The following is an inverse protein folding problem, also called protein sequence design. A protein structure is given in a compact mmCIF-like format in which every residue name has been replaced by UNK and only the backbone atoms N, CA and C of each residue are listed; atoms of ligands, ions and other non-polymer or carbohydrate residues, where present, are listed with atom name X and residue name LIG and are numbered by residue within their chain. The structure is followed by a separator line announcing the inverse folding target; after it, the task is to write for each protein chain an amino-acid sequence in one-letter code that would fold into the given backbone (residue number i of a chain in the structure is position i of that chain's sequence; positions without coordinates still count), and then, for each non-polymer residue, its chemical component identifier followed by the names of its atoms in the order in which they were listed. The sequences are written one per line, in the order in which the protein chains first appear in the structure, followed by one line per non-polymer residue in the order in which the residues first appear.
data_IF_207665253930
#
_entry.id   IF_207665253930
#
_cell.length_a   1.000
_cell.length_b   1.000
_cell.length_c   1.000
_cell.angle_alpha   90.00
_cell.angle_beta   90.00
_cell.angle_gamma   90.00
#
_symmetry.space_group_name_H-M   'P 1'
#
loop_
_entity.id
_entity.type
_entity.pdbx_description
1 polymer ?
#
# COMPACT_ATOMS: atom_id res chain seq x y z
N UNK A 1 -0.35 -4.96 -20.35
CA UNK A 1 1.17 -4.53 -19.34
C UNK A 1 0.73 -3.32 -18.17
N UNK A 2 0.30 -4.02 -17.33
CA UNK A 2 0.19 -2.43 -16.38
C UNK A 2 1.03 -1.55 -15.51
N UNK A 3 1.15 -0.48 -15.51
CA UNK A 3 2.00 0.65 -14.76
C UNK A 3 1.25 0.92 -13.55
N UNK A 4 2.76 0.55 -12.82
CA UNK A 4 2.46 0.74 -11.15
C UNK A 4 3.09 1.75 -10.69
N UNK A 5 2.89 2.58 -10.07
CA UNK A 5 2.94 3.75 -9.12
C UNK A 5 3.67 3.61 -7.44
N UNK A 6 5.25 2.83 -7.32
CA UNK A 6 5.01 2.61 -5.73
C UNK A 6 5.63 3.87 -4.77
N UNK A 7 4.50 3.93 -4.21
CA UNK A 7 4.61 5.61 -3.23
C UNK A 7 5.58 4.60 -2.15
N UNK A 8 6.58 5.37 -1.69
CA UNK A 8 7.32 5.11 -0.50
C UNK A 8 8.23 3.86 -0.99
N UNK A 9 8.74 3.16 -2.10
CA UNK A 9 9.28 2.75 -3.05
C UNK A 9 10.50 1.81 -1.79
N UNK A 10 11.41 2.37 -0.87
CA UNK A 10 12.03 1.97 0.16
C UNK A 10 11.16 1.12 1.48
N UNK A 11 9.96 1.47 1.50
CA UNK A 11 9.18 1.07 2.65
C UNK A 11 9.87 -0.81 2.81
N UNK A 12 9.70 -1.51 3.68
CA UNK A 12 9.74 -2.98 4.04
C UNK A 12 9.11 -3.86 3.25
N UNK A 13 7.41 -3.91 3.23
CA UNK A 13 6.19 -4.04 2.33
C UNK A 13 6.54 -3.59 1.15
N UNK A 14 7.03 -2.53 0.34
CA UNK A 14 6.85 -2.08 -0.87
C UNK A 14 8.21 -3.16 -1.74
N UNK A 15 9.18 -3.01 -0.57
CA UNK A 15 10.72 -3.90 -1.52
C UNK A 15 10.42 -5.06 -1.88
N UNK A 16 9.37 -5.96 -0.74
CA UNK A 16 9.19 -7.11 -1.41
C UNK A 16 8.38 -7.35 -2.21
N UNK A 17 7.00 -6.43 -2.60
CA UNK A 17 6.55 -6.35 -3.64
C UNK A 17 6.99 -5.85 -4.71
N UNK A 18 8.15 -4.90 -4.79
CA UNK A 18 8.69 -4.62 -5.95
C UNK A 18 9.30 -5.57 -6.72
N UNK A 19 10.28 -6.53 -5.57
CA UNK A 19 10.55 -8.17 -5.94
C UNK A 19 9.98 -9.02 -6.56
N UNK A 20 8.55 -9.09 -5.99
CA UNK A 20 7.17 -9.84 -6.47
C UNK A 20 7.02 -9.67 -7.83
N UNK A 21 6.57 -7.93 -7.86
CA UNK A 21 5.97 -7.55 -9.28
C UNK A 21 6.98 -7.69 -10.30
N UNK A 22 8.28 -7.89 -10.15
CA UNK A 22 10.06 -8.01 -10.99
C UNK A 22 9.62 -9.40 -11.50
N UNK A 23 9.28 -10.57 -10.45
CA UNK A 23 9.46 -12.03 -10.74
C UNK A 23 8.42 -12.30 -11.39
N UNK A 24 7.16 -11.79 -11.12
CA UNK A 24 6.10 -12.79 -11.03
C UNK A 24 4.66 -12.00 -12.28
N UNK A 25 5.21 -10.94 -12.91
CA UNK A 25 4.68 -10.02 -13.51
C UNK A 25 4.92 -9.96 -14.59
N UNK A 26 4.50 -9.33 -15.61
CA UNK A 26 5.21 -7.75 -17.02
C UNK A 26 5.03 -6.94 -16.57
N UNK A 27 4.61 -6.13 -15.38
CA UNK A 27 4.41 -4.80 -14.49
C UNK A 27 5.54 -3.87 -15.16
N UNK A 28 4.83 -2.27 -15.52
CA UNK A 28 6.31 -1.48 -15.17
C UNK A 28 5.71 -0.72 -13.72
N UNK A 29 7.36 -0.19 -13.36
CA UNK A 29 7.13 -0.31 -12.27
C UNK A 29 8.14 1.31 -12.02
N UNK A 30 7.14 2.43 -11.45
CA UNK A 30 7.61 4.01 -11.11
C UNK A 30 7.64 3.85 -9.51
N UNK A 31 9.09 3.69 -9.01
CA UNK A 31 9.36 3.76 -7.65
C UNK A 31 9.32 5.16 -7.57
N UNK A 32 8.76 5.35 -6.36
CA UNK A 32 8.84 6.79 -5.98
C UNK A 32 9.17 7.12 -4.50
N UNK A 33 10.46 7.61 -3.98
CA UNK A 33 10.95 7.80 -2.64
C UNK A 33 11.70 8.87 -2.69
N UNK A 34 11.67 9.26 -1.41
CA UNK A 34 12.98 10.77 -1.30
C UNK A 34 14.28 10.28 -1.52
N UNK A 35 14.62 9.39 -1.24
CA UNK A 35 16.54 8.97 -1.57
C UNK A 35 16.29 8.11 -2.45
N UNK A 36 16.57 8.20 -3.70
CA UNK A 36 17.08 6.78 -4.58
C UNK A 36 18.41 6.18 -4.33
N UNK A 37 19.20 6.83 -3.71
CA UNK A 37 20.44 5.86 -3.12
C UNK A 37 20.08 5.10 -2.33
N UNK A 38 19.15 5.12 -1.65
CA UNK A 38 18.11 3.47 -0.79
C UNK A 38 18.02 2.45 -1.85
N UNK A 39 18.09 2.46 -3.04
CA UNK A 39 17.36 1.81 -3.33
C UNK A 39 18.41 0.64 -3.91
N UNK A 40 18.22 -0.53 -4.01
CA UNK A 40 19.27 -1.60 -4.70
C UNK A 40 18.63 -2.78 -5.35
N UNK A 41 18.66 -2.28 -6.61
CA UNK A 41 17.96 -2.60 -7.85
C UNK A 41 18.67 -3.52 -8.22
N UNK A 42 18.97 -4.65 -8.73
CA UNK A 42 19.07 -5.72 -9.73
C UNK A 42 18.56 -6.05 -10.49
N UNK A 43 18.74 -6.24 -11.73
CA UNK A 43 18.03 -6.64 -13.08
C UNK A 43 16.72 -5.98 -13.34
N UNK A 44 16.56 -6.07 -14.25
CA UNK A 44 15.27 -5.40 -14.74
C UNK A 44 14.80 -3.97 -15.01
N UNK A 45 15.78 -3.28 -15.38
CA UNK A 45 16.35 -1.48 -15.11
C UNK A 45 15.02 -0.86 -16.68
N UNK A 46 15.04 -1.96 -17.74
CA UNK A 46 13.87 -2.16 -18.86
C UNK A 46 12.71 -1.49 -18.34
N UNK A 47 12.12 -2.18 -16.92
CA UNK A 47 11.02 -2.11 -16.60
C UNK A 47 10.75 -0.86 -14.98
N UNK A 48 11.82 -0.38 -14.62
CA UNK A 48 11.95 0.30 -13.30
C UNK A 48 12.31 1.59 -13.66
N UNK A 49 11.15 2.42 -13.88
CA UNK A 49 11.54 4.26 -13.26
C UNK A 49 12.00 4.39 -12.05
N UNK A 50 13.03 5.36 -11.80
CA UNK A 50 13.06 5.60 -10.24
C UNK A 50 12.27 7.32 -10.39
N UNK A 51 11.29 7.89 -9.65
CA UNK A 51 10.96 9.35 -9.04
C UNK A 51 11.92 9.86 -7.57
N UNK A 52 12.93 10.23 -7.81
CA UNK A 52 12.77 11.21 -6.60
C UNK A 52 12.05 12.28 -6.80
N UNK A 53 11.42 11.94 -4.83
CA UNK A 53 10.21 13.46 -4.45
C UNK A 53 9.40 12.74 -3.08
N UNK A 54 8.92 14.00 -2.37
CA UNK A 54 8.11 13.52 -1.30
C UNK A 54 6.92 13.59 -1.97
N UNK A 55 6.39 12.86 -1.44
CA UNK A 55 4.41 12.33 -1.53
C UNK A 55 3.87 13.76 -1.18
N UNK A 56 4.46 14.85 -0.24
CA UNK A 56 4.21 16.19 -0.29
C UNK A 56 4.15 17.06 -0.89
N UNK A 57 4.96 17.08 -2.09
CA UNK A 57 5.44 18.16 -3.58
C UNK A 57 4.57 17.43 -4.36
N UNK A 58 3.53 18.39 -4.58
CA UNK A 58 2.09 17.89 -4.94
C UNK A 58 2.88 18.07 -6.57
N UNK A 59 3.48 19.10 -6.90
CA UNK A 59 3.90 19.17 -8.62
C UNK A 59 4.61 17.71 -8.83
N UNK A 60 5.93 17.13 -8.31
CA UNK A 60 6.23 15.82 -8.69
C UNK A 60 5.34 14.68 -7.99
N UNK A 61 4.72 14.99 -7.55
CA UNK A 61 3.88 13.54 -7.40
C UNK A 61 2.54 13.44 -8.75
N UNK A 62 2.17 14.35 -9.00
CA UNK A 62 1.47 14.62 -10.10
C UNK A 62 1.36 14.11 -11.63
N UNK A 63 3.21 14.59 -11.68
CA UNK A 63 4.02 14.30 -12.58
C UNK A 63 3.92 12.83 -12.41
N UNK A 64 4.47 12.16 -11.44
CA UNK A 64 4.86 10.43 -11.33
C UNK A 64 3.84 9.57 -11.70
N UNK A 65 2.14 10.23 -11.43
CA UNK A 65 0.86 9.87 -11.54
C UNK A 65 0.84 9.68 -12.71
N UNK A 66 0.95 10.32 -14.00
CA UNK A 66 0.38 10.74 -15.21
C UNK A 66 1.26 9.36 -15.66
N UNK A 67 -0.06 9.05 -16.29
CA UNK A 67 -0.01 7.29 -17.07
C UNK A 67 0.39 5.95 -16.27
N UNK A 68 0.02 6.43 -15.05
CA UNK A 68 -0.02 4.61 -14.22
C UNK A 68 -2.05 4.55 -14.05
N UNK A 69 -1.82 3.06 -14.23
CA UNK A 69 -2.93 2.26 -13.88
C UNK A 69 -3.35 1.92 -12.22
N UNK A 70 -2.57 2.08 -11.42
CA UNK A 70 -2.35 1.40 -10.39
C UNK A 70 -1.44 2.39 -9.52
N UNK A 71 -1.81 2.87 -8.40
CA UNK A 71 -0.76 3.53 -7.26
C UNK A 71 -1.20 2.41 -6.11
N UNK A 72 0.14 2.19 -5.86
CA UNK A 72 0.46 1.54 -4.24
C UNK A 72 0.93 2.55 -3.77
N UNK A 73 0.67 2.41 -1.80
CA UNK A 73 1.30 3.35 -0.86
C UNK A 73 1.49 2.67 -0.07
N UNK A 74 2.95 2.81 0.49
CA UNK A 74 3.27 1.92 1.54
C UNK A 74 4.23 3.48 2.33
N UNK A 75 3.44 4.29 3.13
CA UNK A 75 4.10 5.25 3.65
C UNK A 75 3.99 5.46 5.07
N UNK A 76 4.88 6.50 5.82
CA UNK A 76 4.87 6.49 6.51
C UNK A 76 5.24 7.92 7.76
N UNK A 77 4.85 8.33 9.03
CA UNK A 77 4.82 9.55 9.08
C UNK A 77 3.35 10.46 9.05
N UNK A 78 3.72 11.42 8.34
CA UNK A 78 2.37 12.36 7.92
C UNK A 78 1.27 11.88 7.11
N UNK A 79 0.70 10.58 7.64
CA UNK A 79 -0.44 9.89 6.86
C UNK A 79 -1.38 10.61 6.53
N UNK A 80 -1.99 11.79 7.15
CA UNK A 80 -3.54 12.43 6.76
C UNK A 80 -2.97 13.36 5.60
N UNK A 81 -1.81 14.19 5.77
CA UNK A 81 -1.37 15.23 4.83
C UNK A 81 -1.26 14.11 3.21
N UNK A 82 -0.24 12.99 3.60
CA UNK A 82 -0.02 12.35 2.44
C UNK A 82 -0.99 11.92 1.44
N UNK A 83 -2.18 11.13 2.57
CA UNK A 83 -3.64 10.92 1.79
C UNK A 83 -4.28 11.90 1.35
N UNK A 84 -4.18 13.57 1.77
CA UNK A 84 -5.09 14.03 0.84
C UNK A 84 -4.21 14.68 -0.40
N UNK A 85 -2.79 14.54 -0.15
CA UNK A 85 -1.79 14.82 -1.53
C UNK A 85 -2.18 13.94 -2.75
N UNK A 86 -2.33 12.64 -1.98
CA UNK A 86 -1.89 11.24 -3.32
C UNK A 86 -3.68 11.25 -3.70
N UNK A 87 -5.01 11.78 -2.95
CA UNK A 87 -6.12 11.34 -3.47
C UNK A 87 -6.38 12.85 -4.26
N UNK A 88 -5.48 13.93 -4.04
CA UNK A 88 -5.55 14.72 -4.94
C UNK A 88 -5.19 14.59 -6.40
N UNK A 89 -3.83 14.36 -6.24
CA UNK A 89 -3.12 13.97 -7.54
C UNK A 89 -3.54 12.94 -8.68
N UNK A 90 -4.43 11.77 -7.68
CA UNK A 90 -4.60 10.84 -8.60
C UNK A 90 -6.13 11.39 -9.14
N UNK A 91 -7.00 11.71 -8.67
CA UNK A 91 -8.03 12.75 -9.08
C UNK A 91 -7.69 13.81 -10.24
N UNK A 92 -6.92 14.44 -10.29
CA UNK A 92 -6.30 15.04 -11.23
C UNK A 92 -5.68 14.22 -12.30
N UNK A 93 -4.64 13.37 -12.42
CA UNK A 93 -4.14 12.38 -13.39
C UNK A 93 -5.61 11.34 -13.89
N UNK A 94 -6.91 11.44 -13.44
CA UNK A 94 -7.82 10.54 -13.88
C UNK A 94 -6.97 9.19 -13.16
N UNK A 95 -6.28 8.92 -12.56
CA UNK A 95 -5.90 7.89 -11.90
C UNK A 95 -6.99 7.21 -10.68
N UNK A 96 -7.63 5.95 -10.67
CA UNK A 96 -8.83 5.59 -9.80
C UNK A 96 -7.87 4.65 -8.76
N UNK A 97 -7.16 3.61 -9.30
CA UNK A 97 -6.69 2.43 -8.35
C UNK A 97 -6.03 2.87 -7.43
N UNK A 98 -6.11 2.75 -6.31
CA UNK A 98 -5.36 2.88 -4.95
C UNK A 98 -5.57 1.68 -4.09
N UNK A 99 -3.97 1.56 -3.80
CA UNK A 99 -3.67 -0.02 -2.64
C UNK A 99 -2.90 1.00 -1.62
N UNK A 100 -3.09 0.95 -0.67
CA UNK A 100 -2.60 2.09 0.85
C UNK A 100 -2.51 0.59 1.65
N UNK A 101 -1.37 1.07 2.32
CA UNK A 101 -1.01 -0.04 3.51
C UNK A 101 -1.27 0.56 4.87
N UNK A 102 -2.16 0.49 5.84
CA UNK A 102 -2.45 1.13 6.80
C UNK A 102 -1.75 -0.17 7.77
N UNK A 103 -2.80 0.37 9.24
CA UNK A 103 -2.57 -1.17 10.43
C UNK A 103 -3.58 -1.77 10.93
N UNK A 104 -3.34 -2.30 11.62
CA UNK A 104 -4.63 -3.22 11.79
C UNK A 104 -5.09 -2.18 13.55
N UNK A 105 -5.88 -2.27 14.05
CA UNK A 105 -6.37 -1.61 15.09
C UNK A 105 -7.72 0.29 15.00
N UNK A 106 -7.17 0.26 13.48
CA UNK A 106 -7.80 1.55 13.20
C UNK A 106 -9.42 1.52 13.32
N UNK A 107 -10.24 0.64 13.36
CA UNK A 107 -11.38 0.71 13.83
C UNK A 107 -11.93 -0.18 14.92
N UNK A 108 -10.63 -0.25 16.06
CA UNK A 108 -11.07 -0.64 17.27
C UNK A 108 -11.70 -2.30 16.92
N UNK A 109 -11.36 -2.71 16.08
CA UNK A 109 -11.42 -3.94 15.28
C UNK A 109 -10.89 -4.93 16.38
N UNK A 110 -10.17 -4.52 16.97
CA UNK A 110 -9.07 -5.57 18.13
C UNK A 110 -10.17 -5.83 19.90
N UNK A 111 -10.52 -6.85 19.64
CA UNK A 111 -11.22 -7.16 20.65
C UNK A 111 -10.67 -6.94 22.23
N UNK A 112 -11.22 -5.88 23.16
CA UNK A 112 -10.46 -5.85 24.38
C UNK A 112 -9.38 -4.12 24.55
N UNK A 113 -9.38 -3.62 22.93
CA UNK A 113 -8.21 -2.71 22.64
C UNK A 113 -8.75 -1.70 22.20
N UNK A 114 -8.91 -0.10 22.20
CA UNK A 114 -9.07 1.08 21.28
C UNK A 114 -7.93 1.61 20.95
N UNK A 115 -7.65 1.96 20.10
CA UNK A 115 -7.13 2.69 19.06
C UNK A 115 -5.84 3.68 19.79
N UNK A 116 -4.76 3.34 20.25
CA UNK A 116 -3.87 5.03 21.25
C UNK A 116 -3.54 5.93 20.42
N UNK A 117 -3.09 7.31 20.51
CA UNK A 117 -2.70 8.14 19.64
C UNK A 117 -1.52 8.02 18.40
N UNK A 118 -1.65 6.75 18.05
CA UNK A 118 -0.02 6.66 17.51
C UNK A 118 -1.06 5.81 16.27
N UNK A 119 -2.09 5.49 16.48
CA UNK A 119 -2.72 4.83 15.26
C UNK A 119 -3.62 6.14 14.40
N UNK A 120 -3.46 7.29 15.57
CA UNK A 120 -4.31 8.16 15.11
C UNK A 120 -4.45 8.65 13.51
N UNK A 121 -3.25 9.32 12.78
CA UNK A 121 -2.91 9.44 11.49
C UNK A 121 -3.25 8.31 10.56
N UNK A 122 -2.90 6.88 11.12
CA UNK A 122 -3.38 5.79 10.54
C UNK A 122 -5.22 6.15 10.08
N UNK A 123 -6.03 6.12 11.22
CA UNK A 123 -7.21 6.30 11.26
C UNK A 123 -7.73 7.56 9.92
N UNK A 124 -7.43 8.86 10.22
CA UNK A 124 -7.56 9.63 9.35
C UNK A 124 -6.93 9.50 8.28
N UNK A 125 -6.10 8.91 7.60
CA UNK A 125 -5.62 8.93 6.39
C UNK A 125 -7.03 7.88 5.35
N UNK A 126 -7.15 6.44 6.57
CA UNK A 126 -8.15 5.88 6.20
C UNK A 126 -9.73 6.17 5.91
N UNK A 127 -10.13 7.14 6.65
CA UNK A 127 -10.93 8.18 6.62
C UNK A 127 -11.41 9.38 4.99
N UNK A 128 -9.77 9.41 4.80
CA UNK A 128 -9.81 10.56 3.65
C UNK A 128 -10.09 9.43 2.41
N UNK A 129 -8.77 8.36 2.53
CA UNK A 129 -9.28 7.43 1.10
C UNK A 129 -10.73 7.10 0.89
N UNK A 130 -11.65 6.63 2.19
CA UNK A 130 -12.25 5.97 2.05
C UNK A 130 -14.14 7.02 1.57
N UNK A 131 -13.68 8.22 1.35
CA UNK A 131 -14.28 9.04 1.49
C UNK A 131 -13.88 10.01 -0.18
N UNK A 132 -13.11 9.11 -0.65
CA UNK A 132 -12.50 9.84 -1.99
C UNK A 132 -13.14 9.78 -2.85
N UNK A 133 -13.81 8.57 -3.37
CA UNK A 133 -14.33 8.12 -4.72
C UNK A 133 -13.74 7.32 -5.41
N UNK A 134 -12.14 7.20 -4.59
CA UNK A 134 -11.34 6.53 -5.39
C UNK A 134 -11.41 4.85 -5.52
N UNK A 135 -11.50 4.00 -6.70
CA UNK A 135 -11.12 2.42 -6.57
C UNK A 135 -10.00 2.31 -5.67
N UNK A 136 -10.37 1.93 -4.22
CA UNK A 136 -8.77 1.90 -3.36
C UNK A 136 -9.38 0.29 -2.62
N UNK A 137 -8.22 0.19 -1.96
CA UNK A 137 -8.21 -1.16 -1.10
C UNK A 137 -7.50 -0.43 0.21
N UNK A 138 -7.77 -0.37 1.15
CA UNK A 138 -7.17 -0.21 2.28
C UNK A 138 -6.42 -1.90 3.15
N UNK A 139 -5.23 -2.43 3.38
CA UNK A 139 -4.68 -3.46 4.30
C UNK A 139 -4.26 -2.93 5.28
N UNK A 140 -4.70 -3.88 6.07
CA UNK A 140 -4.48 -3.84 7.49
C UNK A 140 -3.36 -4.85 8.50
N UNK A 141 -2.53 -4.89 8.16
CA UNK A 141 -1.43 -5.99 8.58
C UNK A 141 -1.37 -6.22 10.03
N UNK A 142 -1.87 -7.14 10.52
CA UNK A 142 -1.35 -7.59 11.88
C UNK A 142 0.21 -7.60 11.89
N UNK A 143 0.91 -7.70 13.32
CA UNK A 143 2.27 -8.13 13.49
C UNK A 143 2.82 -8.72 12.47
N UNK A 144 4.50 -7.84 12.26
CA UNK A 144 4.74 -8.38 10.89
C UNK A 144 6.22 -8.76 10.91
N UNK A 145 6.51 -9.99 10.36
CA UNK A 145 7.74 -10.43 10.28
C UNK A 145 8.43 -10.81 8.80
N UNK A 146 9.78 -11.26 8.59
CA UNK A 146 10.69 -11.00 7.31
C UNK A 146 10.50 -12.54 7.06
N UNK A 147 9.68 -13.62 7.77
CA UNK A 147 9.80 -15.16 7.19
C UNK A 147 9.57 -14.98 5.91
N UNK A 148 10.25 -16.21 4.75
CA UNK A 148 10.00 -16.06 3.60
C UNK A 148 8.45 -17.39 3.19
N UNK A 149 7.48 -16.58 3.47
CA UNK A 149 6.37 -17.53 3.27
C UNK A 149 5.00 -16.72 2.43
N UNK A 150 4.16 -17.10 2.12
CA UNK A 150 2.72 -16.78 1.51
C UNK A 150 1.95 -17.70 2.47
N UNK A 151 1.57 -17.39 3.37
CA UNK A 151 0.40 -17.78 4.21
C UNK A 151 -0.68 -16.40 5.03
N UNK A 152 -2.17 -15.91 4.43
CA UNK A 152 -2.67 -15.17 5.10
C UNK A 152 -4.25 -15.54 4.90
N UNK A 153 -4.83 -14.69 5.11
CA UNK A 153 -5.99 -14.76 5.54
C UNK A 153 -5.97 -13.28 5.58
N UNK A 154 -7.95 -12.58 5.35
CA UNK A 154 -8.16 -11.43 5.77
C UNK A 154 -9.55 -11.17 6.41
N UNK A 155 -9.73 -10.19 6.88
CA UNK A 155 -11.23 -10.01 7.31
C UNK A 155 -11.13 -8.77 7.13
N UNK A 156 -12.43 -8.48 6.40
CA UNK A 156 -12.95 -7.61 6.35
C UNK A 156 -13.48 -6.12 7.08
N UNK A 157 -13.60 -4.99 7.06
CA UNK A 157 -13.69 -4.24 8.36
C UNK A 157 -15.33 -4.27 8.58
N UNK A 158 -15.73 -4.08 9.78
CA UNK A 158 -16.79 -4.56 10.58
C UNK A 158 -16.84 -5.91 11.43
N UNK A 159 -15.78 -6.27 11.02
CA UNK A 159 -15.89 -7.83 11.25
C UNK A 159 -15.00 -7.87 12.23
N UNK A 160 -14.61 -8.59 13.30
CA UNK A 160 -13.84 -8.89 14.23
C UNK A 160 -12.55 -9.34 13.74
N UNK A 161 -11.39 -8.32 14.30
CA UNK A 161 -9.91 -8.86 13.51
C UNK A 161 -9.58 -10.08 14.18
N UNK A 162 -9.53 -10.99 12.87
CA UNK A 162 -8.74 -12.39 13.18
C UNK A 162 -7.74 -13.01 13.59
N UNK A 163 -7.08 -13.59 14.83
CA UNK A 163 -5.53 -13.67 15.03
C UNK A 163 -4.87 -12.38 15.17
N UNK A 164 -5.62 -11.73 15.81
CA UNK A 164 -5.12 -10.24 16.07
C UNK A 164 -3.56 -10.26 16.75
N UNK A 165 -3.50 -11.34 17.78
CA UNK A 165 -1.62 -11.64 18.30
C UNK A 165 -0.95 -12.13 17.63
N UNK A 166 -1.19 -12.72 16.07
CA UNK A 166 -0.70 -13.44 15.32
C UNK A 166 0.67 -12.76 14.45
N UNK A 167 1.62 -13.54 13.99
CA UNK A 167 2.60 -12.58 12.99
C UNK A 167 2.07 -12.73 11.63
N UNK A 168 2.31 -11.89 10.54
CA UNK A 168 1.87 -12.37 9.09
C UNK A 168 3.01 -11.56 8.30
N UNK A 169 3.87 -12.33 7.34
CA UNK A 169 5.19 -11.87 6.56
C UNK A 169 4.99 -10.69 6.13
N UNK A 170 5.99 -9.78 5.62
CA UNK A 170 5.94 -8.98 5.17
C UNK A 170 5.96 -9.73 3.48
N UNK A 171 6.38 -10.33 3.28
CA UNK A 171 5.94 -12.05 1.69
C UNK A 171 4.36 -11.63 1.75
N UNK A 172 3.52 -12.25 2.69
CA UNK A 172 2.64 -12.41 2.58
C UNK A 172 1.43 -11.12 2.43
N UNK A 173 2.01 -10.19 3.06
CA UNK A 173 1.14 -9.02 2.58
C UNK A 173 1.86 -8.44 1.19
N UNK A 174 2.62 -8.67 0.52
CA UNK A 174 3.30 -7.88 -1.00
C UNK A 174 2.78 -9.15 -1.89
N UNK A 175 2.36 -10.05 -1.41
CA UNK A 175 1.99 -11.30 -2.33
C UNK A 175 0.51 -10.72 -2.75
N UNK A 176 -0.62 -10.73 -2.01
CA UNK A 176 -1.99 -9.36 -1.79
C UNK A 176 -2.03 -8.50 -2.01
N UNK A 177 -0.64 -7.34 -2.31
CA UNK A 177 -0.78 -6.31 -3.29
C UNK A 177 -0.19 -6.56 -4.45
N UNK A 178 0.41 -7.28 -5.25
CA UNK A 178 0.63 -8.02 -6.17
C UNK A 178 -0.67 -8.51 -6.48
N UNK A 179 -1.67 -9.28 -6.08
CA UNK A 179 -2.81 -9.68 -6.55
C UNK A 179 -3.88 -8.57 -6.70
N UNK A 180 -4.21 -7.63 -5.55
CA UNK A 180 -5.03 -6.39 -5.68
C UNK A 180 -4.53 -5.77 -7.63
N UNK A 181 -3.14 -5.42 -7.46
CA UNK A 181 -2.43 -4.88 -8.34
C UNK A 181 -3.18 -5.28 -10.13
N UNK A 182 -2.69 -6.50 -9.97
CA UNK A 182 -3.02 -7.48 -11.33
C UNK A 182 -4.47 -7.58 -11.53
N UNK A 183 -5.55 -7.81 -10.94
CA UNK A 183 -6.73 -8.28 -10.80
C UNK A 183 -7.58 -6.97 -11.21
N UNK A 184 -8.20 -6.40 -11.87
CA UNK A 184 -8.83 -5.50 -12.23
C UNK A 184 -10.47 -5.66 -11.15
N UNK A 185 -10.49 -4.86 -10.40
CA UNK A 185 -11.77 -5.01 -10.14
C UNK A 185 -12.09 -5.31 -8.41
N UNK A 186 -10.81 -6.22 -8.22
CA UNK A 186 -10.48 -6.79 -7.02
C UNK A 186 -10.76 -6.31 -5.86
N UNK A 187 -11.16 -6.25 -4.80
CA UNK A 187 -11.81 -5.75 -3.73
C UNK A 187 -11.88 -4.10 -3.43
N UNK A 188 -12.16 -3.42 -4.45
CA UNK A 188 -12.75 -2.43 -4.56
C UNK A 188 -13.58 -1.69 -3.72
N UNK A 189 -13.21 -0.77 -2.83
CA UNK A 189 -13.85 -0.07 -1.86
C UNK A 189 -13.57 -0.84 -0.35
N UNK A 190 -12.96 -1.76 -0.44
CA UNK A 190 -12.59 -2.45 0.83
C UNK A 190 -11.37 -2.15 1.80
N UNK A 191 -11.60 -2.68 3.21
CA UNK A 191 -10.74 -2.12 4.14
C UNK A 191 -10.28 -3.95 4.66
N UNK A 192 -9.22 -3.90 4.25
CA UNK A 192 -9.26 -5.21 4.79
C UNK A 192 -7.80 -5.72 6.31
N UNK A 193 -8.03 -6.45 6.79
CA UNK A 193 -7.35 -7.29 7.66
C UNK A 193 -6.52 -7.77 7.20
N UNK A 194 -5.27 -8.03 7.50
CA UNK A 194 -4.19 -9.20 6.45
C UNK A 194 -3.56 -9.75 7.89
N UNK A 195 -3.82 -10.98 8.26
CA UNK A 195 -3.26 -11.94 9.32
C UNK A 195 -2.96 -13.48 8.39
N UNK A 196 -1.91 -14.15 9.50
CA UNK A 196 -1.52 -15.13 9.22
C UNK A 196 -2.76 -16.38 9.65
N UNK A 197 -3.21 -17.39 8.39
CA UNK A 197 -3.69 -18.31 8.86
C UNK A 197 -3.10 -19.23 9.14
N UNK A 198 -4.04 -19.81 10.44
CA UNK A 198 -3.87 -20.92 11.35
C UNK A 198 -3.06 -21.98 10.67
#
# INVERSE_FOLDING_TARGET
MTNILILGAHGQIARVATDLFLKRTDARLTLYLRDARRLKLSGHADRVRVVEGDVLDTKTLEAAMTGQDVAYANLAGQLEQQARCIVRAMKKAGLKRLIFISSMGIYDEIPGERHGSILEPYCKSARIIESSGLDYTILRPAWLNDLDEIAYGTTRKGEPFKNAAGVVSRKSVADLVVKLAMTPGLEIGSSLGVHKTS
#
